data_IF_124664304928
#
_entry.id   IF_124664304928
#
_cell.length_a   1.000
_cell.length_b   1.000
_cell.length_c   1.000
_cell.angle_alpha   90.00
_cell.angle_beta   90.00
_cell.angle_gamma   90.00
#
_symmetry.space_group_name_H-M   'P 1'
#
loop_
_entity.id
_entity.type
_entity.pdbx_description
1 polymer ?
#
# COMPACT_ATOMS: atom_id res chain seq x y z
N UNK A 1 -16.01 -49.68 -22.28
CA UNK A 1 -16.19 -48.41 -21.17
C UNK A 1 -16.31 -47.55 -22.11
N UNK A 2 -17.60 -46.62 -22.84
CA UNK A 2 -17.57 -45.99 -23.34
C UNK A 2 -17.09 -44.20 -22.45
N UNK A 3 -16.14 -43.61 -22.98
CA UNK A 3 -16.39 -42.37 -22.28
C UNK A 3 -17.41 -41.34 -23.19
N UNK A 4 -18.19 -40.85 -22.69
CA UNK A 4 -19.14 -39.95 -22.88
C UNK A 4 -18.50 -38.94 -23.42
N UNK A 5 -18.96 -38.20 -24.79
CA UNK A 5 -18.80 -36.92 -25.22
C UNK A 5 -18.84 -35.76 -23.93
N UNK A 6 -19.69 -35.80 -23.10
CA UNK A 6 -19.61 -35.13 -22.16
C UNK A 6 -18.32 -34.63 -21.10
N UNK A 7 -17.92 -35.82 -20.76
CA UNK A 7 -16.42 -35.72 -19.84
C UNK A 7 -15.46 -35.33 -20.33
N UNK A 8 -15.56 -35.28 -21.67
CA UNK A 8 -14.16 -34.91 -22.56
C UNK A 8 -13.96 -33.11 -22.86
N UNK A 9 -15.17 -32.39 -22.96
CA UNK A 9 -15.29 -31.37 -22.73
C UNK A 9 -15.25 -30.38 -21.99
N UNK A 10 -15.77 -31.19 -20.30
CA UNK A 10 -15.48 -30.94 -19.18
C UNK A 10 -14.10 -30.46 -18.80
N UNK A 11 -13.65 -32.09 -19.05
CA UNK A 11 -11.37 -31.81 -19.04
C UNK A 11 -11.17 -30.54 -20.02
N UNK A 12 -11.59 -30.35 -21.12
CA UNK A 12 -10.63 -29.94 -22.07
C UNK A 12 -10.75 -27.96 -21.24
N UNK A 13 -12.13 -27.88 -21.05
CA UNK A 13 -12.54 -26.35 -20.11
C UNK A 13 -11.76 -26.29 -18.79
N UNK A 14 -11.21 -27.27 -18.18
CA UNK A 14 -10.61 -27.25 -17.11
C UNK A 14 -9.06 -27.10 -17.07
N UNK A 15 -8.32 -27.40 -18.34
CA UNK A 15 -7.12 -26.91 -18.46
C UNK A 15 -7.18 -25.68 -19.42
N UNK A 16 -7.97 -25.05 -19.85
CA UNK A 16 -7.97 -23.59 -20.50
C UNK A 16 -7.69 -22.96 -18.99
N UNK A 17 -8.62 -22.76 -18.19
CA UNK A 17 -8.18 -21.90 -16.79
C UNK A 17 -7.02 -22.14 -15.97
N UNK A 18 -6.48 -22.73 -16.18
CA UNK A 18 -5.03 -23.39 -15.61
C UNK A 18 -3.75 -22.16 -16.46
N UNK A 19 -4.27 -22.36 -18.01
CA UNK A 19 -3.25 -21.48 -18.95
C UNK A 19 -3.15 -19.97 -18.07
N UNK A 20 -3.72 -19.21 -17.66
CA UNK A 20 -3.94 -17.68 -17.23
C UNK A 20 -2.97 -17.33 -16.18
N UNK A 21 -2.29 -18.21 -15.94
CA UNK A 21 -1.14 -17.61 -14.91
C UNK A 21 -1.27 -17.18 -13.53
N UNK A 22 -2.89 -17.69 -13.38
CA UNK A 22 -3.13 -16.66 -12.13
C UNK A 22 -2.64 -17.09 -11.06
N UNK A 23 -1.57 -16.65 -10.43
CA UNK A 23 -1.04 -17.06 -9.01
C UNK A 23 -1.84 -15.99 -8.25
N UNK A 24 -2.45 -16.81 -6.99
CA UNK A 24 -3.27 -15.86 -5.47
C UNK A 24 -2.21 -14.95 -4.99
N UNK A 25 -1.97 -13.92 -4.73
CA UNK A 25 -1.19 -13.30 -4.03
C UNK A 25 -0.59 -13.73 -2.58
N UNK A 26 0.07 -14.34 -2.81
CA UNK A 26 1.20 -15.64 -1.19
C UNK A 26 0.84 -14.10 -0.57
N UNK A 27 0.40 -14.11 1.09
CA UNK A 27 0.90 -13.61 2.64
C UNK A 27 2.28 -13.10 2.25
N UNK A 28 2.54 -11.86 2.48
CA UNK A 28 4.03 -11.59 3.01
C UNK A 28 4.60 -11.62 4.45
N UNK A 29 5.16 -12.72 4.29
CA UNK A 29 5.92 -13.10 5.76
C UNK A 29 6.83 -12.18 6.36
N UNK A 30 6.33 -11.53 7.60
CA UNK A 30 7.04 -10.51 8.37
C UNK A 30 7.81 -11.35 9.31
N UNK A 31 9.24 -10.34 9.84
CA UNK A 31 10.10 -11.20 11.09
C UNK A 31 9.79 -10.86 12.07
N UNK A 32 8.42 -9.93 11.92
CA UNK A 32 7.46 -9.16 13.61
C UNK A 32 6.40 -9.65 13.53
N UNK A 33 5.79 -9.60 14.45
CA UNK A 33 4.35 -10.55 15.16
C UNK A 33 3.55 -9.06 15.49
N UNK A 34 4.20 -8.12 15.85
CA UNK A 34 3.33 -6.77 16.61
C UNK A 34 4.32 -5.38 16.30
N UNK A 35 3.72 -4.57 15.70
CA UNK A 35 3.78 -3.31 15.24
C UNK A 35 3.64 -2.09 15.97
N UNK A 36 3.74 -1.30 16.76
CA UNK A 36 3.03 0.23 17.05
C UNK A 36 3.58 1.16 15.83
N UNK A 37 1.86 1.32 15.47
CA UNK A 37 1.87 2.64 14.74
C UNK A 37 1.29 3.94 15.38
N UNK A 38 1.65 5.18 15.21
CA UNK A 38 1.33 6.15 16.14
C UNK A 38 -0.56 6.45 15.53
N UNK A 39 -1.35 6.78 16.35
CA UNK A 39 -2.75 7.38 16.25
C UNK A 39 -2.56 8.31 15.26
N UNK A 40 -2.18 9.12 14.38
CA UNK A 40 -1.45 10.61 13.72
C UNK A 40 -2.60 10.37 12.76
N UNK A 41 -3.56 11.41 12.42
CA UNK A 41 -4.25 11.48 11.89
C UNK A 41 -3.56 11.29 10.32
N UNK A 42 -3.78 10.41 9.30
CA UNK A 42 -2.75 10.24 8.36
C UNK A 42 -3.37 9.73 7.40
N UNK A 43 -4.04 9.52 6.02
CA UNK A 43 -4.54 8.76 5.19
C UNK A 43 -2.86 7.71 5.15
N UNK A 44 -2.39 7.98 4.88
CA UNK A 44 -0.84 6.43 4.50
C UNK A 44 -1.05 6.03 5.51
N UNK A 45 -1.22 6.32 6.91
CA UNK A 45 -1.02 5.28 8.06
C UNK A 45 -2.40 4.29 8.56
N UNK A 46 -3.42 4.89 7.60
CA UNK A 46 -4.31 4.37 7.69
C UNK A 46 -4.64 3.08 6.60
N UNK A 47 -3.86 3.28 5.39
CA UNK A 47 -3.79 2.20 4.50
C UNK A 47 -2.65 1.49 5.01
N UNK A 48 -1.50 2.11 5.28
CA UNK A 48 -0.60 1.18 6.19
C UNK A 48 -1.31 0.46 6.97
N UNK A 49 -1.53 0.43 8.32
CA UNK A 49 -2.33 -0.33 8.75
C UNK A 49 -3.26 -1.22 8.32
N UNK A 50 -4.30 -0.93 7.31
CA UNK A 50 -4.83 -1.77 6.50
C UNK A 50 -4.30 -2.80 5.78
N UNK A 51 -3.41 -2.77 5.14
CA UNK A 51 -2.13 -3.64 4.33
C UNK A 51 -1.24 -4.71 5.26
N UNK A 52 -1.16 -3.84 6.50
CA UNK A 52 -0.32 -4.79 7.49
C UNK A 52 -0.92 -6.09 8.31
N UNK A 53 -2.47 -5.24 8.51
CA UNK A 53 -3.51 -6.35 8.71
C UNK A 53 -3.98 -7.21 8.33
N UNK A 54 -4.28 -7.02 6.80
CA UNK A 54 -4.82 -7.85 5.58
C UNK A 54 -3.89 -9.10 5.16
N UNK A 55 -2.13 -8.92 5.05
CA UNK A 55 -1.69 -9.30 4.27
C UNK A 55 -0.48 -10.29 5.43
N UNK A 56 -0.49 -9.92 6.43
CA UNK A 56 -0.13 -10.85 7.78
C UNK A 56 -0.83 -10.81 8.74
N UNK A 57 -0.29 -11.88 9.20
CA UNK A 57 -0.75 -11.80 10.72
C UNK A 57 -0.18 -10.65 11.81
N UNK A 58 -0.24 -9.54 11.60
CA UNK A 58 0.51 -8.87 12.06
C UNK A 58 -0.21 -7.97 13.40
N UNK A 59 -0.08 -7.74 14.69
CA UNK A 59 -0.71 -7.17 15.30
C UNK A 59 -0.33 -5.25 15.61
N UNK A 60 -1.42 -4.72 14.90
CA UNK A 60 -1.02 -3.37 15.05
C UNK A 60 -1.49 -2.68 16.32
N UNK A 61 -0.45 -2.17 16.78
CA UNK A 61 -1.21 -1.59 18.31
C UNK A 61 -1.17 0.26 17.76
N UNK A 62 -1.94 1.04 18.19
CA UNK A 62 -1.87 2.04 18.16
C UNK A 62 -1.73 3.07 19.96
N UNK A 63 -2.32 2.39 20.98
CA UNK A 63 -1.93 3.16 22.15
C UNK A 63 -0.79 3.29 22.73
N UNK A 64 -0.58 4.26 23.36
CA UNK A 64 1.04 4.65 23.39
C UNK A 64 1.47 4.07 24.68
N UNK A 65 0.55 3.64 25.07
CA UNK A 65 0.98 3.15 26.71
C UNK A 65 1.14 1.41 26.28
N UNK A 66 1.18 0.75 25.09
CA UNK A 66 1.35 -0.64 24.68
C UNK A 66 2.37 -0.36 23.65
N UNK A 67 2.99 0.52 23.43
CA UNK A 67 4.37 0.40 22.71
C UNK A 67 5.40 -0.42 22.96
N UNK A 68 5.59 -0.86 24.65
CA UNK A 68 6.52 -1.64 24.85
C UNK A 68 6.88 -3.18 24.07
N UNK A 69 5.44 -3.51 24.06
CA UNK A 69 4.62 -4.53 23.90
C UNK A 69 4.99 -5.02 22.08
N UNK A 70 5.44 -3.72 21.66
CA UNK A 70 6.04 -3.94 19.71
C UNK A 70 7.24 -4.63 19.72
N UNK A 71 7.06 -5.23 18.88
CA UNK A 71 8.56 -5.72 18.09
C UNK A 71 9.31 -4.37 17.46
N UNK A 72 8.35 -3.51 16.81
CA UNK A 72 8.60 -2.53 15.78
C UNK A 72 7.68 -1.26 16.27
N UNK A 73 8.51 -0.11 15.96
CA UNK A 73 8.23 1.31 15.73
C UNK A 73 7.89 1.88 14.88
N UNK A 74 6.89 2.64 14.24
CA UNK A 74 6.75 2.70 13.04
C UNK A 74 6.88 4.56 13.20
N UNK A 75 7.61 5.21 12.94
CA UNK A 75 7.89 6.73 13.14
C UNK A 75 7.40 7.66 12.53
N UNK A 76 6.18 8.04 11.46
CA UNK A 76 6.17 9.16 10.90
C UNK A 76 6.65 10.91 11.21
N UNK A 77 7.66 10.55 10.44
CA UNK A 77 8.49 12.34 10.93
C UNK A 77 7.97 13.11 10.24
N UNK A 78 7.59 12.86 8.79
CA UNK A 78 6.55 14.11 8.16
C UNK A 78 5.79 13.65 7.06
N UNK A 79 4.42 14.15 7.07
CA UNK A 79 3.98 13.95 5.64
C UNK A 79 3.30 15.06 4.82
N UNK A 80 4.13 15.50 3.96
CA UNK A 80 3.77 16.29 2.77
C UNK A 80 2.74 16.37 1.67
N UNK A 81 1.68 16.82 1.52
CA UNK A 81 1.14 16.66 0.24
C UNK A 81 0.87 18.15 -0.75
N UNK A 82 1.27 18.12 -1.80
CA UNK A 82 1.53 19.52 -2.73
C UNK A 82 0.50 19.24 -3.58
N UNK A 83 -0.06 19.87 -4.03
CA UNK A 83 -1.11 20.32 -5.77
C UNK A 83 0.37 21.21 -6.14
N UNK A 84 0.89 21.13 -7.72
CA UNK A 84 1.63 22.19 -8.41
C UNK A 84 0.86 21.70 -9.57
N UNK A 85 0.62 23.10 -9.69
CA UNK A 85 -0.17 23.45 -11.49
C UNK A 85 1.13 23.39 -12.17
N UNK A 86 0.92 22.33 -13.29
CA UNK A 86 2.22 22.03 -14.26
C UNK A 86 1.68 22.73 -15.63
N UNK A 87 0.69 22.73 -16.01
CA UNK A 87 0.37 23.26 -17.24
C UNK A 87 -1.26 23.91 -17.34
N UNK A 88 -1.14 25.24 -17.99
CA UNK A 88 -2.28 26.34 -18.06
C UNK A 88 -3.11 26.58 -20.07
N UNK A 89 -3.95 26.73 -19.90
CA UNK A 89 -4.05 26.93 -21.24
C UNK A 89 -3.73 28.47 -21.65
N UNK A 90 -3.97 28.78 -22.79
CA UNK A 90 -3.80 29.89 -23.36
C UNK A 90 -4.72 30.77 -22.85
N UNK A 91 -5.85 31.00 -22.45
CA UNK A 91 -6.86 31.76 -21.85
C UNK A 91 -6.11 31.77 -20.05
N UNK A 92 -5.30 30.94 -19.32
CA UNK A 92 -4.57 31.32 -18.61
C UNK A 92 -5.01 30.44 -16.99
N UNK A 93 -6.50 29.40 -17.77
CA UNK A 93 -7.26 28.33 -16.88
C UNK A 93 -5.91 27.05 -16.51
N UNK A 94 -6.31 26.60 -15.42
CA UNK A 94 -5.72 25.46 -15.21
C UNK A 94 -6.15 24.27 -16.11
N UNK A 95 -4.94 23.41 -16.73
CA UNK A 95 -5.19 22.33 -17.37
C UNK A 95 -4.70 21.21 -17.02
N UNK A 96 -3.69 20.96 -15.94
CA UNK A 96 -3.01 20.15 -15.47
C UNK A 96 -2.76 20.51 -14.24
N UNK A 97 -2.39 19.51 -13.03
CA UNK A 97 -1.51 19.61 -11.71
C UNK A 97 -1.08 18.20 -11.48
N UNK A 98 -0.01 18.36 -10.71
CA UNK A 98 0.96 17.07 -10.74
C UNK A 98 0.52 17.29 -8.80
N UNK A 99 -0.24 16.18 -8.26
CA UNK A 99 -0.14 15.55 -7.03
C UNK A 99 1.04 15.04 -6.46
N UNK A 100 1.64 15.87 -5.23
CA UNK A 100 2.78 15.09 -4.75
C UNK A 100 2.93 14.66 -3.48
N UNK A 101 2.87 13.53 -2.89
CA UNK A 101 3.24 12.84 -1.47
C UNK A 101 4.45 12.75 -1.34
N UNK A 102 4.78 13.60 -0.43
CA UNK A 102 6.47 13.18 0.21
C UNK A 102 6.48 12.72 1.52
N UNK A 103 6.79 11.71 2.33
CA UNK A 103 6.74 11.08 3.13
C UNK A 103 8.01 10.41 3.95
N UNK A 104 8.78 11.03 5.10
CA UNK A 104 9.94 10.72 5.76
C UNK A 104 9.39 9.87 7.11
N UNK A 105 9.82 8.59 7.29
CA UNK A 105 9.54 7.44 7.63
C UNK A 105 11.02 7.07 8.52
N UNK A 106 10.68 6.23 9.61
CA UNK A 106 11.80 5.37 9.76
C UNK A 106 10.88 4.25 10.97
N UNK A 107 11.64 3.07 11.49
CA UNK A 107 11.60 1.80 11.68
C UNK A 107 12.60 1.88 12.96
N UNK A 108 11.93 1.72 13.91
CA UNK A 108 12.89 1.12 15.51
C UNK A 108 12.36 -0.19 15.76
N UNK A 109 12.78 -1.00 16.41
CA UNK A 109 13.11 -2.20 17.35
C UNK A 109 13.18 -1.84 18.43
N UNK A 110 12.12 -2.99 19.45
CA UNK A 110 12.01 -2.23 21.07
C UNK A 110 13.53 -1.98 21.98
N UNK A 111 14.57 -2.48 21.37
CA UNK A 111 15.91 -2.04 21.73
C UNK A 111 16.47 -0.16 21.07
N UNK A 112 15.73 0.11 20.31
CA UNK A 112 15.45 1.68 19.44
C UNK A 112 17.01 1.27 18.44
N UNK A 113 17.22 0.15 17.99
CA UNK A 113 18.08 0.14 16.53
C UNK A 113 16.92 0.42 15.20
N UNK A 114 17.61 1.33 14.63
CA UNK A 114 16.89 1.20 13.16
C UNK A 114 17.07 0.02 12.12
N UNK A 115 15.62 -0.22 12.34
CA UNK A 115 16.00 -1.70 10.99
C UNK A 115 15.50 -0.51 9.00
N UNK A 116 14.64 0.36 9.89
CA UNK A 116 14.91 0.88 8.49
C UNK A 116 15.13 2.94 8.68
N UNK A 117 16.36 3.23 8.13
CA UNK A 117 16.81 4.61 8.86
C UNK A 117 16.16 5.61 8.36
N UNK A 118 15.93 6.74 8.66
CA UNK A 118 15.38 7.72 8.34
C UNK A 118 15.26 8.03 6.75
N UNK A 119 14.45 7.32 6.22
CA UNK A 119 13.83 7.22 4.95
C UNK A 119 12.73 8.38 4.24
N UNK A 120 13.12 8.61 2.77
CA UNK A 120 12.09 9.94 1.95
C UNK A 120 11.67 8.82 1.26
N UNK A 121 10.32 9.05 0.98
CA UNK A 121 9.42 8.39 0.13
C UNK A 121 9.02 9.91 -1.08
N UNK A 122 8.99 9.94 -2.12
CA UNK A 122 8.44 10.84 -3.14
C UNK A 122 7.64 9.73 -4.12
N UNK A 123 5.85 9.98 -3.66
CA UNK A 123 5.07 9.68 -4.75
C UNK A 123 4.66 10.73 -5.68
N UNK A 124 4.47 10.96 -7.07
CA UNK A 124 4.03 11.51 -7.90
C UNK A 124 2.95 11.29 -9.06
N UNK A 125 2.32 11.81 -9.03
CA UNK A 125 0.97 12.11 -10.13
C UNK A 125 0.31 12.68 -10.73
N UNK A 126 0.39 12.91 -11.97
CA UNK A 126 -0.21 13.96 -12.88
C UNK A 126 -1.49 13.97 -13.06
N UNK A 127 -2.16 14.40 -13.19
CA UNK A 127 -3.59 14.72 -13.70
C UNK A 127 -4.18 15.92 -14.45
N UNK A 128 -5.04 15.67 -15.38
CA UNK A 128 -5.78 16.41 -16.32
C UNK A 128 -6.74 17.30 -15.87
N UNK A 129 -7.31 18.20 -15.86
CA UNK A 129 -8.56 18.51 -15.86
C UNK A 129 -9.48 19.00 -17.28
N UNK A 130 -10.30 18.42 -17.16
CA UNK A 130 -11.13 18.61 -18.31
C UNK A 130 -12.34 19.20 -17.77
N UNK A 131 -12.50 20.69 -18.30
CA UNK A 131 -13.49 21.69 -17.78
C UNK A 131 -14.36 21.06 -18.69
N UNK A 132 -15.72 19.81 -18.64
CA UNK A 132 -17.08 19.73 -19.25
C UNK A 132 -17.65 20.99 -18.95
N UNK A 133 -18.27 21.90 -20.38
CA UNK A 133 -19.00 22.91 -20.48
C UNK A 133 -20.54 22.17 -20.17
#
# INVERSE_FOLDING_TARGET
>A
MALTRRHICTGFMAMTLAACGFKPRQPMAYDFKVIYVPPTPSALLTELKRGLAAGAQVEVLQDPRQWERADLSFDLLQETREKVVIGRTSTGGVREFQLRLRVRFRVRDKAGIERIPETELLQQRDMSFIETN
#
